data_IF_444560901291
#
_entry.id   IF_444560901291
#
_cell.length_a   1.000
_cell.length_b   1.000
_cell.length_c   1.000
_cell.angle_alpha   90.00
_cell.angle_beta   90.00
_cell.angle_gamma   90.00
#
_symmetry.space_group_name_H-M   'P 1'
#
loop_
_entity.id
_entity.type
_entity.pdbx_description
1 polymer ?
#
# COMPACT_ATOMS: atom_id res chain seq x y z
N UNK A 1 57.05 -31.59 9.74
CA UNK A 1 54.87 -31.39 9.48
C UNK A 1 54.62 -31.01 10.82
N UNK A 2 54.48 -31.03 12.26
CA UNK A 2 54.00 -30.80 13.01
C UNK A 2 53.93 -28.84 13.39
N UNK A 3 54.99 -28.21 13.10
CA UNK A 3 54.89 -26.90 12.90
C UNK A 3 54.19 -25.89 11.93
N UNK A 4 53.64 -26.54 11.12
CA UNK A 4 52.60 -25.72 10.06
C UNK A 4 51.32 -25.86 10.92
N UNK A 5 50.84 -27.08 11.12
CA UNK A 5 49.47 -26.98 11.80
C UNK A 5 49.13 -26.01 13.07
N UNK A 6 50.09 -25.78 13.69
CA UNK A 6 50.29 -24.87 14.68
C UNK A 6 50.00 -23.62 14.39
N UNK A 7 50.75 -23.29 13.30
CA UNK A 7 50.61 -21.94 12.63
C UNK A 7 49.09 -21.61 11.59
N UNK A 8 48.98 -22.85 11.49
CA UNK A 8 46.81 -22.62 11.15
C UNK A 8 46.27 -22.55 11.84
N UNK A 9 46.40 -23.07 13.04
CA UNK A 9 45.31 -23.15 14.21
C UNK A 9 45.32 -21.85 14.54
N UNK A 10 46.79 -21.13 15.50
CA UNK A 10 46.56 -20.06 15.56
C UNK A 10 46.37 -18.82 15.14
N UNK A 11 46.25 -18.71 13.76
CA UNK A 11 45.41 -17.83 12.21
C UNK A 11 44.05 -18.08 12.22
N UNK A 12 43.41 -19.40 12.30
CA UNK A 12 42.40 -19.59 12.60
C UNK A 12 41.35 -19.15 14.46
N UNK A 13 42.25 -18.96 15.20
CA UNK A 13 41.68 -18.07 16.69
C UNK A 13 41.67 -16.42 16.50
N UNK A 14 42.81 -16.31 15.56
CA UNK A 14 43.27 -14.69 15.15
C UNK A 14 41.62 -13.73 14.78
N UNK A 15 41.61 -14.62 13.57
CA UNK A 15 39.68 -14.47 12.62
C UNK A 15 38.76 -14.98 13.73
N UNK A 16 38.66 -15.58 14.43
CA UNK A 16 37.14 -15.61 15.76
C UNK A 16 37.29 -14.28 16.73
N UNK A 17 38.50 -13.66 17.10
CA UNK A 17 38.68 -12.52 18.02
C UNK A 17 38.39 -11.73 17.10
N UNK A 18 38.22 -11.55 15.88
CA UNK A 18 38.04 -9.92 15.21
C UNK A 18 36.75 -9.40 14.92
N UNK A 19 35.43 -10.63 15.30
CA UNK A 19 34.17 -10.59 15.20
C UNK A 19 33.56 -9.99 16.44
N UNK A 20 33.88 -9.82 17.74
CA UNK A 20 33.31 -9.15 18.85
C UNK A 20 32.97 -7.88 18.90
N UNK A 21 33.05 -7.05 18.24
CA UNK A 21 32.27 -5.48 18.77
C UNK A 21 31.62 -4.87 17.53
N UNK A 22 30.86 -5.56 16.92
CA UNK A 22 29.85 -4.71 16.14
C UNK A 22 28.84 -4.12 17.26
N UNK A 23 28.29 -3.21 17.37
CA UNK A 23 27.08 -2.58 18.14
C UNK A 23 26.21 -3.23 17.10
N UNK A 24 25.52 -4.26 17.17
CA UNK A 24 24.23 -4.66 16.62
C UNK A 24 22.99 -3.88 17.12
N UNK A 25 22.92 -2.57 16.80
CA UNK A 25 21.87 -2.02 16.37
C UNK A 25 21.03 -2.56 15.39
N UNK A 26 19.98 -3.54 15.24
CA UNK A 26 19.38 -3.50 14.11
C UNK A 26 19.10 -2.72 13.60
N UNK A 27 19.28 -2.55 11.72
CA UNK A 27 19.26 -2.06 10.88
C UNK A 27 18.04 -0.76 10.67
N UNK A 28 16.76 -1.60 11.70
CA UNK A 28 15.52 -0.74 11.56
C UNK A 28 15.33 -0.99 12.80
N UNK A 29 15.23 0.20 13.81
CA UNK A 29 14.78 0.55 14.77
C UNK A 29 14.45 2.13 14.73
N UNK A 30 12.79 1.87 13.86
CA UNK A 30 12.38 2.99 13.64
C UNK A 30 12.01 3.99 14.93
N UNK A 31 12.53 4.66 15.35
CA UNK A 31 12.51 5.34 16.10
C UNK A 31 10.78 5.62 16.25
N UNK A 32 9.82 5.27 17.17
CA UNK A 32 8.64 5.54 17.73
C UNK A 32 8.42 6.78 17.71
N UNK A 33 8.25 7.53 16.24
CA UNK A 33 7.86 8.47 16.33
C UNK A 33 6.02 8.57 16.55
N UNK A 34 5.59 9.16 17.45
CA UNK A 34 4.19 8.57 17.97
C UNK A 34 3.28 8.82 16.96
N UNK A 35 3.32 8.12 15.87
CA UNK A 35 2.91 7.94 14.42
C UNK A 35 1.90 7.12 14.85
N UNK A 36 0.45 8.20 14.98
CA UNK A 36 -1.06 7.35 14.85
C UNK A 36 -1.46 6.20 14.20
N UNK A 37 -1.74 5.21 14.89
CA UNK A 37 -1.80 4.25 13.69
C UNK A 37 -3.33 3.36 13.70
N UNK A 38 -3.82 2.97 12.64
CA UNK A 38 -5.23 3.19 12.37
C UNK A 38 -4.59 1.23 11.92
N UNK A 39 -5.66 0.51 12.91
CA UNK A 39 -6.11 -1.04 12.32
C UNK A 39 -7.22 -1.37 11.71
N UNK A 40 -7.25 -1.71 10.45
CA UNK A 40 -8.43 -1.94 9.55
C UNK A 40 -8.74 -3.62 9.36
N UNK A 41 -9.96 -4.22 9.74
CA UNK A 41 -9.91 -5.61 9.63
C UNK A 41 -10.04 -5.51 7.82
N UNK A 42 -9.60 -6.76 7.61
CA UNK A 42 -9.87 -6.91 6.05
C UNK A 42 -10.54 -8.18 5.92
N UNK A 43 -11.24 -8.52 4.34
CA UNK A 43 -11.91 -9.96 4.26
C UNK A 43 -10.68 -10.47 3.40
N UNK A 44 -10.72 -11.55 2.96
CA UNK A 44 -9.85 -12.28 2.12
C UNK A 44 -10.53 -13.20 1.75
N UNK A 45 -10.97 -13.03 0.13
CA UNK A 45 -11.46 -13.54 -1.12
C UNK A 45 -10.31 -14.02 -1.94
N UNK A 46 -10.23 -15.15 -2.38
CA UNK A 46 -9.41 -15.33 -3.66
C UNK A 46 -7.71 -14.83 -3.49
N UNK A 47 -7.46 -15.26 -2.48
CA UNK A 47 -5.94 -14.50 -2.32
C UNK A 47 -5.84 -13.21 -1.86
N UNK A 48 -6.66 -12.40 -2.10
CA UNK A 48 -6.63 -10.95 -2.17
C UNK A 48 -7.06 -10.35 -0.86
N UNK A 49 -6.84 -9.68 -0.28
CA UNK A 49 -7.09 -8.76 0.83
C UNK A 49 -8.40 -7.32 0.45
N UNK A 50 -9.54 -7.10 1.00
CA UNK A 50 -10.28 -6.14 0.88
C UNK A 50 -10.56 -5.32 1.86
N UNK A 51 -10.48 -4.11 2.06
CA UNK A 51 -10.99 -3.19 3.01
C UNK A 51 -11.91 -2.24 2.66
N UNK A 52 -12.54 -1.78 3.51
CA UNK A 52 -13.79 -0.44 3.17
C UNK A 52 -12.77 0.78 3.04
N UNK A 53 -13.05 1.60 1.95
CA UNK A 53 -12.51 2.80 1.63
C UNK A 53 -13.24 3.80 1.76
N UNK A 54 -13.55 5.01 2.18
CA UNK A 54 -14.90 6.08 1.75
C UNK A 54 -14.12 6.45 0.34
N UNK A 55 -14.65 6.56 -0.24
CA UNK A 55 -14.24 7.98 -1.44
C UNK A 55 -15.53 9.05 -2.00
N UNK A 56 -15.13 10.43 -1.54
CA UNK A 56 -15.90 11.49 -1.65
C UNK A 56 -17.03 11.03 -0.91
N UNK A 57 -16.93 10.38 0.52
CA UNK A 57 -17.61 10.22 1.10
C UNK A 57 -18.46 8.68 1.00
N UNK A 58 -18.38 7.93 -0.22
CA UNK A 58 -19.05 6.65 -0.67
C UNK A 58 -18.09 5.69 0.18
N UNK A 59 -18.80 4.58 0.63
CA UNK A 59 -18.18 3.44 1.36
C UNK A 59 -18.09 2.53 -0.17
N UNK A 60 -16.26 1.75 -0.31
CA UNK A 60 -16.39 0.83 -1.57
C UNK A 60 -15.14 -0.05 -0.79
N UNK A 61 -15.63 -0.90 -0.97
CA UNK A 61 -14.59 -2.23 -0.76
C UNK A 61 -13.50 -2.34 -2.01
N UNK A 62 -12.24 -2.32 -1.31
CA UNK A 62 -11.35 -2.19 -2.52
C UNK A 62 -10.50 -3.24 -1.88
N UNK A 63 -9.74 -3.72 -2.77
CA UNK A 63 -8.27 -4.38 -2.88
C UNK A 63 -7.43 -3.85 -2.55
N UNK A 64 -6.78 -4.29 -1.43
CA UNK A 64 -4.83 -3.61 -1.01
C UNK A 64 -4.67 -3.94 -1.78
N UNK A 65 -3.84 -3.74 -2.76
CA UNK A 65 -2.50 -4.20 -3.99
C UNK A 65 -1.61 -3.12 -3.99
N UNK A 66 -0.59 -3.41 -3.23
CA UNK A 66 0.86 -3.37 -3.39
C UNK A 66 1.52 -3.49 -5.15
N UNK A 67 1.02 -4.08 -5.65
CA UNK A 67 1.24 -3.65 -7.34
C UNK A 67 0.97 -3.08 -8.21
N UNK A 68 -0.28 -2.60 -7.22
CA UNK A 68 -1.29 -1.11 -9.06
C UNK A 68 -0.40 -0.01 -8.32
N UNK A 69 -0.10 0.93 -9.21
CA UNK A 69 0.42 2.47 -9.28
C UNK A 69 -0.42 2.95 -8.70
N UNK A 70 -1.67 2.78 -8.52
CA UNK A 70 -2.87 3.91 -8.10
C UNK A 70 -3.65 3.52 -7.54
N UNK A 71 -5.02 4.29 -7.67
CA UNK A 71 -6.24 3.99 -7.09
C UNK A 71 -7.08 4.04 -8.50
N UNK A 72 -7.37 2.81 -8.52
CA UNK A 72 -8.07 2.14 -9.77
C UNK A 72 -9.75 1.74 -9.50
N UNK A 73 -10.89 2.14 -10.43
CA UNK A 73 -11.99 2.30 -10.27
C UNK A 73 -12.25 1.54 -11.27
N UNK A 74 -14.06 0.62 -11.72
CA UNK A 74 -14.94 0.76 -12.36
C UNK A 74 -15.40 1.93 -13.34
N UNK A 75 -16.44 1.57 -14.23
CA UNK A 75 -17.54 2.41 -14.70
C UNK A 75 -18.41 2.47 -13.62
N UNK A 76 -18.50 1.07 -12.57
CA UNK A 76 -19.82 1.03 -11.79
C UNK A 76 -19.72 1.65 -10.41
N UNK A 77 -18.10 2.22 -9.89
CA UNK A 77 -17.99 2.98 -8.94
C UNK A 77 -18.43 4.35 -9.34
N UNK A 78 -17.93 4.73 -10.60
CA UNK A 78 -18.02 6.35 -11.02
C UNK A 78 -19.22 6.29 -11.06
N UNK A 79 -20.26 5.56 -12.12
CA UNK A 79 -21.78 5.67 -11.78
C UNK A 79 -22.38 6.28 -10.36
N UNK A 80 -21.86 5.07 -9.45
CA UNK A 80 -22.44 5.13 -8.22
C UNK A 80 -22.27 6.68 -7.46
N UNK A 81 -21.21 7.04 -7.79
CA UNK A 81 -20.36 8.39 -7.06
C UNK A 81 -21.07 9.36 -8.17
N UNK A 82 -21.34 9.51 -9.06
CA UNK A 82 -22.07 10.44 -10.09
C UNK A 82 -23.84 10.20 -9.45
N UNK A 83 -24.03 9.13 -9.34
CA UNK A 83 -25.88 9.41 -8.39
C UNK A 83 -25.78 9.67 -7.05
N UNK A 84 -24.72 9.54 -6.32
CA UNK A 84 -24.94 10.52 -5.27
C UNK A 84 -24.45 11.34 -4.90
N UNK A 85 -24.10 12.07 -6.48
CA UNK A 85 -23.87 13.82 -6.42
C UNK A 85 -22.82 13.74 -5.88
N UNK A 86 -21.41 12.88 -5.74
CA UNK A 86 -20.12 12.52 -5.18
C UNK A 86 -19.28 13.14 -6.23
N UNK A 87 -19.54 13.16 -7.14
CA UNK A 87 -18.90 13.32 -8.72
C UNK A 87 -19.55 14.39 -10.12
N UNK A 88 -18.60 15.45 -10.70
CA UNK A 88 -19.08 16.32 -11.04
C UNK A 88 -18.67 16.17 -12.47
N UNK A 89 -18.74 16.75 -13.73
CA UNK A 89 -18.13 16.98 -14.86
C UNK A 89 -16.42 17.69 -14.41
N UNK A 90 -16.47 18.24 -13.83
CA UNK A 90 -15.34 19.11 -13.13
C UNK A 90 -14.20 18.24 -12.87
N UNK A 91 -14.47 16.80 -12.28
CA UNK A 91 -13.96 15.87 -11.76
C UNK A 91 -13.39 14.78 -12.62
N UNK A 92 -13.65 15.21 -14.12
CA UNK A 92 -13.19 14.43 -15.12
C UNK A 92 -11.83 15.21 -16.07
N UNK A 93 -10.83 14.12 -15.51
CA UNK A 93 -9.46 14.98 -16.22
C UNK A 93 -9.55 14.23 -17.22
N UNK A 94 -9.68 13.37 -18.20
CA UNK A 94 -9.45 13.00 -18.92
C UNK A 94 -9.44 11.41 -19.69
N UNK A 95 -8.08 10.96 -20.28
CA UNK A 95 -8.07 9.70 -20.56
C UNK A 95 -6.48 9.66 -20.27
N UNK A 96 -6.07 8.25 -19.97
CA UNK A 96 -5.08 7.95 -19.82
C UNK A 96 -4.79 6.39 -20.65
N UNK A 97 -3.02 5.62 -20.28
CA UNK A 97 -3.36 4.36 -21.05
C UNK A 97 -2.20 3.79 -20.27
N UNK A 98 -2.58 2.87 -19.60
CA UNK A 98 -2.07 1.78 -18.55
C UNK A 98 -1.63 0.50 -19.35
N UNK A 99 0.08 -0.23 -18.72
CA UNK A 99 0.52 -1.36 -19.14
C UNK A 99 -0.69 -2.45 -17.79
N UNK A 100 -0.97 -3.46 -18.80
CA UNK A 100 -1.62 -4.23 -17.59
C UNK A 100 -0.57 -5.56 -17.45
N UNK A 101 -1.01 -6.39 -16.66
CA UNK A 101 -0.05 -7.52 -16.24
C UNK A 101 0.66 -8.23 -17.62
N UNK A 102 -0.31 -8.37 -18.50
CA UNK A 102 -0.12 -9.08 -20.13
C UNK A 102 1.13 -8.38 -20.73
N UNK A 103 1.06 -7.21 -20.59
CA UNK A 103 1.68 -6.35 -21.55
C UNK A 103 1.29 -5.25 -22.36
N UNK A 104 -0.23 -5.99 -22.44
CA UNK A 104 -0.87 -4.98 -23.27
C UNK A 104 -1.39 -3.59 -22.08
N UNK A 105 -1.58 -2.60 -23.80
CA UNK A 105 -1.73 -1.12 -23.40
C UNK A 105 -3.40 -1.08 -23.53
N UNK A 106 -4.12 -0.81 -22.60
CA UNK A 106 -5.58 -0.23 -22.24
C UNK A 106 -5.82 1.28 -22.16
N UNK A 107 -6.64 1.25 -22.69
CA UNK A 107 -7.02 2.70 -22.52
C UNK A 107 -8.30 3.17 -21.56
N UNK A 108 -7.71 3.65 -20.48
CA UNK A 108 -8.92 4.84 -19.21
C UNK A 108 -9.43 5.67 -19.21
N UNK A 109 -10.24 6.15 -18.72
CA UNK A 109 -10.38 7.22 -18.24
C UNK A 109 -9.92 7.34 -16.71
N UNK A 110 -9.95 9.06 -16.66
CA UNK A 110 -8.99 9.51 -15.53
C UNK A 110 -10.13 10.64 -14.89
N UNK A 111 -10.01 10.45 -12.98
CA UNK A 111 -11.20 11.66 -12.65
C UNK A 111 -10.33 11.93 -11.23
N UNK A 112 -10.80 13.03 -10.96
CA UNK A 112 -10.15 13.26 -9.24
C UNK A 112 -11.44 12.93 -8.16
N UNK A 113 -10.51 12.42 -7.32
CA UNK A 113 -11.01 11.99 -6.18
C UNK A 113 -10.88 12.87 -5.08
N UNK A 114 -11.71 13.45 -4.87
CA UNK A 114 -11.57 15.14 -3.69
C UNK A 114 -11.62 14.46 -2.25
N UNK A 115 -11.41 13.25 -1.98
CA UNK A 115 -11.33 12.53 -0.66
C UNK A 115 -11.34 11.39 -0.52
N UNK A 116 -10.43 10.76 0.09
CA UNK A 116 -10.49 9.07 0.43
C UNK A 116 -9.85 9.38 1.52
N UNK A 117 -11.32 8.57 2.46
CA UNK A 117 -11.03 8.55 3.99
C UNK A 117 -10.75 6.53 3.93
N UNK A 118 -9.99 6.53 4.86
CA UNK A 118 -9.72 5.10 5.20
C UNK A 118 -9.62 5.47 6.98
N UNK A 119 -10.66 4.43 7.57
CA UNK A 119 -11.01 3.86 8.94
C UNK A 119 -12.15 4.89 8.92
N UNK A 120 -12.64 5.47 10.50
CA UNK A 120 -13.53 5.91 10.99
C UNK A 120 -13.47 6.99 12.08
N UNK A 121 -14.03 8.03 12.02
CA UNK A 121 -14.07 8.90 13.52
C UNK A 121 -13.02 9.74 13.61
N UNK A 122 -12.12 9.27 15.00
CA UNK A 122 -11.01 10.18 15.66
C UNK A 122 -9.79 9.84 15.15
N UNK A 123 -9.55 8.48 14.34
CA UNK A 123 -8.22 7.97 13.94
C UNK A 123 -8.72 7.16 12.68
N UNK A 124 -9.17 8.22 11.45
CA UNK A 124 -9.64 8.03 9.99
C UNK A 124 -7.73 8.97 9.45
N UNK A 125 -7.80 8.20 8.11
CA UNK A 125 -6.72 8.55 7.33
C UNK A 125 -7.18 9.48 6.34
N UNK A 126 -7.25 10.78 5.87
CA UNK A 126 -7.85 11.76 5.15
C UNK A 126 -7.09 11.95 4.06
N UNK A 127 -6.89 11.45 2.86
CA UNK A 127 -6.26 12.06 1.82
C UNK A 127 -7.38 13.27 0.56
N UNK A 128 -6.29 14.29 -0.16
CA UNK A 128 -7.20 14.78 -0.89
C UNK A 128 -6.41 14.52 -2.09
N UNK A 129 -7.17 14.94 -3.51
CA UNK A 129 -7.28 15.19 -4.50
C UNK A 129 -6.41 14.32 -5.04
N UNK A 130 -6.88 13.47 -4.97
CA UNK A 130 -6.32 12.17 -5.99
C UNK A 130 -6.74 11.49 -7.15
N UNK A 131 -6.05 11.39 -8.13
CA UNK A 131 -6.13 10.96 -9.31
C UNK A 131 -6.38 9.45 -9.08
N UNK A 132 -7.81 8.95 -9.36
CA UNK A 132 -8.30 7.77 -10.07
C UNK A 132 -8.16 7.26 -11.40
N UNK A 133 -7.86 6.30 -11.81
CA UNK A 133 -7.75 5.15 -12.91
C UNK A 133 -9.14 4.73 -13.35
N UNK A 134 -9.96 4.81 -14.04
CA UNK A 134 -11.05 4.14 -14.63
C UNK A 134 -11.14 3.43 -15.32
N UNK A 135 -11.17 2.15 -15.18
CA UNK A 135 -11.12 1.18 -16.46
C UNK A 135 -12.87 1.23 -16.78
N UNK A 136 -12.56 1.14 -18.41
CA UNK A 136 -14.07 1.65 -19.29
C UNK A 136 -14.31 0.09 -18.96
N UNK A 137 -14.80 -0.80 -17.84
CA UNK A 137 -15.33 -1.93 -17.32
C UNK A 137 -16.21 -1.56 -16.63
N UNK A 138 -17.74 -2.27 -16.48
CA UNK A 138 -18.29 -2.32 -15.03
C UNK A 138 -18.23 -3.07 -14.00
N UNK A 139 -16.93 -4.07 -14.36
CA UNK A 139 -16.84 -5.03 -13.28
C UNK A 139 -15.06 -5.33 -13.09
N UNK A 140 -14.78 -4.20 -13.15
CA UNK A 140 -13.54 -4.01 -13.06
C UNK A 140 -13.30 -4.51 -11.80
N UNK A 141 -11.48 -4.72 -11.20
CA UNK A 141 -11.54 -4.61 -9.89
C UNK A 141 -10.91 -3.04 -9.37
N UNK A 142 -11.62 -3.17 -8.32
CA UNK A 142 -11.12 -1.68 -7.47
C UNK A 142 -9.99 -2.28 -6.74
N UNK A 143 -8.58 -1.16 -6.68
CA UNK A 143 -7.35 -1.15 -6.26
C UNK A 143 -6.75 -0.06 -6.06
N UNK A 144 -6.69 -0.14 -4.59
CA UNK A 144 -6.01 1.20 -3.49
C UNK A 144 -4.35 0.57 -3.84
N UNK A 145 -4.20 1.16 -4.62
CA UNK A 145 -2.56 0.72 -4.75
C UNK A 145 -1.25 1.85 -4.54
N UNK A 146 -0.35 1.67 -4.39
CA UNK A 146 1.30 2.82 -4.08
C UNK A 146 0.87 4.00 -4.03
N UNK A 147 0.73 4.89 -4.79
CA UNK A 147 0.28 6.36 -4.63
C UNK A 147 -0.39 6.35 -3.78
N UNK A 148 -1.52 6.23 -3.37
CA UNK A 148 -2.18 6.56 -2.04
C UNK A 148 -1.62 6.01 -0.84
N UNK A 149 -1.13 4.47 -0.74
CA UNK A 149 -0.39 3.88 0.46
C UNK A 149 1.02 5.01 0.71
N UNK A 150 1.86 5.33 -0.25
CA UNK A 150 2.82 6.01 -0.38
C UNK A 150 2.78 7.67 0.74
N UNK A 151 2.00 7.79 0.14
CA UNK A 151 1.41 9.17 1.35
C UNK A 151 1.26 8.77 3.10
N UNK A 152 1.50 7.41 3.16
CA UNK A 152 1.44 6.77 4.74
C UNK A 152 3.09 7.01 4.87
N UNK A 153 3.75 6.60 6.40
CA UNK A 153 4.54 6.47 6.94
C UNK A 153 5.23 4.85 6.96
N UNK A 154 4.54 3.92 7.23
CA UNK A 154 4.63 2.53 6.38
C UNK A 154 2.75 1.82 6.48
N UNK A 155 2.53 0.83 6.08
CA UNK A 155 1.59 0.24 6.17
C UNK A 155 1.94 -1.75 6.24
N UNK A 156 1.62 -1.98 7.20
CA UNK A 156 1.62 -3.64 7.70
C UNK A 156 1.17 -4.16 7.78
N UNK A 157 0.85 -5.88 7.04
CA UNK A 157 -0.36 -6.69 7.25
C UNK A 157 0.11 -7.32 8.35
N UNK A 158 -0.98 -7.76 9.01
CA UNK A 158 -0.98 -8.56 10.30
C UNK A 158 -2.14 -9.70 9.92
N UNK A 159 -1.55 -10.72 9.46
CA UNK A 159 -2.21 -11.98 9.30
C UNK A 159 -2.92 -12.78 10.03
N UNK A 160 -2.40 -12.68 11.13
CA UNK A 160 -3.24 -13.25 12.08
C UNK A 160 -4.74 -12.40 12.96
N UNK A 161 -4.48 -10.99 13.49
CA UNK A 161 -5.33 -10.84 13.87
C UNK A 161 -6.37 -10.15 12.11
N UNK A 162 -6.27 -10.51 11.21
CA UNK A 162 -6.47 -10.24 9.81
C UNK A 162 -6.45 -8.85 10.09
N UNK A 163 -5.71 -8.11 9.94
CA UNK A 163 -5.79 -6.71 9.90
C UNK A 163 -4.49 -5.82 8.81
N UNK A 164 -4.71 -4.87 8.60
CA UNK A 164 -3.98 -3.86 7.68
C UNK A 164 -3.57 -2.72 8.87
N UNK A 165 -2.38 -2.51 9.11
CA UNK A 165 -2.66 -0.98 9.91
C UNK A 165 -1.54 -0.03 9.36
N UNK A 166 -2.00 0.61 9.19
CA UNK A 166 -1.78 2.49 8.30
C UNK A 166 -1.12 3.46 9.16
N UNK A 167 -0.15 3.34 9.27
CA UNK A 167 0.92 4.64 9.97
C UNK A 167 0.52 5.91 9.09
N UNK A 168 0.35 6.64 9.99
CA UNK A 168 0.37 8.07 9.26
C UNK A 168 1.66 8.75 9.34
N UNK A 169 1.97 9.69 8.58
CA UNK A 169 3.21 10.35 8.66
C UNK A 169 3.22 11.51 9.57
#
# INVERSE_FOLDING_TARGET
MKQGIYLLIAMCILVLASCSNRNNKPPYQLDMVNTSMISIPYEETGGVKIIPVKLNGVTMDMIYDTGASGLHLSLNEVQTLAKNGKLTDEDVLGVSYSCIADGSIVQNGTINIKEICIGSGENEIVLHNKTATVALNQIAPILLGNEVLNELASVEVDNVSKTINFYKK
#
